data_IF_908342555554
#
_entry.id   IF_908342555554
#
_cell.length_a   1.000
_cell.length_b   1.000
_cell.length_c   1.000
_cell.angle_alpha   90.00
_cell.angle_beta   90.00
_cell.angle_gamma   90.00
#
_symmetry.space_group_name_H-M   'P 1'
#
loop_
_entity.id
_entity.type
_entity.pdbx_description
1 polymer ?
#
# COMPACT_ATOMS: atom_id res chain seq x y z
N UNK A 1 3.60 -27.60 -3.45
CA UNK A 1 4.69 -28.25 -2.59
C UNK A 1 4.19 -28.42 -1.08
N UNK A 2 3.89 -29.53 -0.26
CA UNK A 2 3.33 -29.08 1.30
C UNK A 2 4.27 -28.58 2.02
N UNK A 3 3.73 -27.59 2.75
CA UNK A 3 4.21 -27.07 3.83
C UNK A 3 5.65 -27.77 4.73
N UNK A 4 4.98 -28.85 5.26
CA UNK A 4 5.98 -29.85 5.65
C UNK A 4 7.40 -29.81 4.56
N UNK A 5 7.83 -28.86 3.69
CA UNK A 5 9.24 -29.18 2.81
C UNK A 5 9.47 -27.82 3.14
N UNK A 6 8.72 -26.60 3.11
CA UNK A 6 9.18 -25.33 3.62
C UNK A 6 10.13 -24.93 4.98
N UNK A 7 9.34 -25.89 6.24
CA UNK A 7 9.92 -25.61 7.20
C UNK A 7 10.93 -26.42 7.68
N UNK A 8 11.29 -27.16 6.80
CA UNK A 8 12.84 -28.25 6.53
C UNK A 8 13.67 -27.44 6.11
N UNK A 9 13.58 -26.20 5.27
CA UNK A 9 14.87 -25.70 4.63
C UNK A 9 15.16 -24.43 5.17
N UNK A 10 14.37 -24.10 6.50
CA UNK A 10 14.63 -22.95 7.21
C UNK A 10 16.47 -22.93 7.60
N UNK A 11 17.22 -21.67 7.20
CA UNK A 11 18.68 -21.67 7.83
C UNK A 11 18.72 -21.05 9.36
N UNK A 12 17.58 -21.81 10.20
CA UNK A 12 17.12 -21.05 11.02
C UNK A 12 16.86 -21.56 12.26
N UNK A 13 17.38 -22.23 13.05
CA UNK A 13 16.82 -22.97 14.36
C UNK A 13 15.19 -21.87 14.86
N UNK A 14 14.44 -22.67 15.63
CA UNK A 14 13.76 -21.70 16.52
C UNK A 14 14.22 -21.03 17.67
N UNK A 15 15.63 -21.49 18.23
CA UNK A 15 15.96 -20.43 19.24
C UNK A 15 16.47 -19.73 18.54
N UNK A 16 17.16 -19.24 17.65
CA UNK A 16 17.40 -18.34 16.65
C UNK A 16 16.49 -17.33 15.98
N UNK A 17 15.35 -18.30 15.52
CA UNK A 17 14.60 -17.05 15.24
C UNK A 17 13.42 -16.29 16.33
N UNK A 18 13.42 -16.91 17.46
CA UNK A 18 13.04 -16.51 18.84
C UNK A 18 13.77 -15.59 19.38
N UNK A 19 15.03 -15.84 19.25
CA UNK A 19 16.25 -14.35 19.60
C UNK A 19 16.07 -13.39 18.69
N UNK A 20 15.94 -13.63 17.82
CA UNK A 20 15.51 -12.50 16.31
C UNK A 20 14.41 -11.61 17.34
N UNK A 21 13.62 -12.18 17.53
CA UNK A 21 12.08 -10.93 17.76
C UNK A 21 12.03 -11.33 19.88
N UNK A 22 12.74 -11.71 20.39
CA UNK A 22 12.93 -11.36 22.04
C UNK A 22 12.99 -10.22 22.27
N UNK A 23 12.08 -9.73 22.94
CA UNK A 23 11.89 -7.97 23.37
C UNK A 23 12.15 -7.12 22.30
N UNK A 24 11.29 -7.60 21.05
CA UNK A 24 11.60 -6.93 19.57
C UNK A 24 12.78 -6.19 19.59
N UNK A 25 13.83 -6.66 19.81
CA UNK A 25 15.45 -6.10 19.86
C UNK A 25 16.20 -6.28 18.75
N UNK A 26 15.35 -7.20 17.56
CA UNK A 26 16.54 -6.77 16.53
C UNK A 26 14.76 -7.02 15.01
N UNK A 27 13.90 -7.56 15.16
CA UNK A 27 13.06 -7.60 14.52
C UNK A 27 11.29 -7.39 14.64
N UNK A 28 10.71 -6.42 14.52
CA UNK A 28 9.44 -6.67 14.81
C UNK A 28 8.18 -6.62 13.60
N UNK A 29 7.52 -7.40 13.67
CA UNK A 29 6.37 -8.14 13.11
C UNK A 29 5.31 -6.28 13.45
N UNK A 30 5.09 -6.18 12.62
CA UNK A 30 3.70 -4.53 12.68
C UNK A 30 2.61 -5.03 11.81
N UNK A 31 1.89 -4.63 12.68
CA UNK A 31 -0.01 -4.48 12.60
C UNK A 31 -0.17 -6.33 12.63
N UNK A 32 -0.62 -6.74 11.68
CA UNK A 32 -1.70 -7.99 11.13
C UNK A 32 -0.44 -9.22 11.62
N UNK A 33 0.70 -9.80 11.32
CA UNK A 33 1.67 -9.83 11.79
C UNK A 33 1.78 -10.34 12.54
N UNK A 34 1.72 -9.22 13.71
CA UNK A 34 2.47 -9.22 14.85
C UNK A 34 1.11 -9.76 15.84
N UNK A 35 0.00 -9.49 15.59
CA UNK A 35 -1.36 -10.10 16.18
C UNK A 35 -2.01 -11.43 15.59
N UNK A 36 -1.34 -11.73 14.47
CA UNK A 36 -2.40 -12.67 13.48
C UNK A 36 -1.17 -14.32 14.13
N UNK A 37 -0.23 -13.93 13.71
CA UNK A 37 0.86 -15.10 13.89
C UNK A 37 0.72 -15.99 15.06
N UNK A 38 0.18 -17.39 14.82
CA UNK A 38 0.14 -18.27 16.25
C UNK A 38 -1.63 -17.44 16.74
N UNK A 39 -2.08 -17.10 16.22
CA UNK A 39 -3.50 -16.59 16.67
C UNK A 39 -4.40 -17.48 16.17
N UNK A 40 -5.63 -18.66 16.85
CA UNK A 40 -6.08 -19.31 16.71
C UNK A 40 -7.82 -18.57 16.93
N UNK A 41 -7.57 -17.85 17.64
CA UNK A 41 -9.17 -17.50 17.44
C UNK A 41 -9.77 -16.66 16.54
N UNK A 42 -9.51 -15.90 16.06
CA UNK A 42 -9.76 -15.39 14.81
C UNK A 42 -9.03 -15.26 13.50
N UNK A 43 -10.48 -15.62 12.65
CA UNK A 43 -10.42 -15.56 11.40
C UNK A 43 -9.94 -14.58 10.64
N UNK A 44 -8.73 -13.88 10.68
CA UNK A 44 -8.23 -12.72 10.28
C UNK A 44 -6.89 -12.91 9.66
N UNK A 45 -6.85 -11.79 8.77
CA UNK A 45 -5.83 -11.98 7.84
C UNK A 45 -4.04 -11.75 8.01
N UNK A 46 -3.03 -11.80 7.99
CA UNK A 46 -1.90 -11.42 8.00
C UNK A 46 -1.44 -10.37 7.20
N UNK A 47 -2.20 -10.05 6.65
CA UNK A 47 -1.62 -8.68 5.59
C UNK A 47 -2.76 -7.34 6.19
N UNK A 48 -1.76 -6.21 6.34
CA UNK A 48 -1.86 -5.12 6.94
C UNK A 48 -3.15 -4.08 5.81
N UNK A 49 -2.35 -4.20 4.76
CA UNK A 49 -3.21 -3.12 3.81
C UNK A 49 -3.66 -4.32 2.83
N UNK A 50 -4.31 -3.57 1.94
CA UNK A 50 -4.87 -4.10 0.63
C UNK A 50 -5.48 -2.94 -0.28
N UNK A 51 -5.29 -3.07 -1.39
CA UNK A 51 -5.44 -2.17 -2.74
C UNK A 51 -7.19 -3.03 -3.26
N UNK A 52 -8.27 -2.39 -3.27
CA UNK A 52 -9.31 -2.73 -4.41
C UNK A 52 -9.05 -1.77 -5.49
N UNK A 53 -10.06 -2.53 -6.54
CA UNK A 53 -10.07 -1.36 -7.73
C UNK A 53 -11.04 -2.52 -8.62
N UNK A 54 -11.30 -1.58 -9.38
CA UNK A 54 -12.47 -2.21 -10.33
C UNK A 54 -11.41 -2.81 -11.89
N UNK A 55 -11.93 -3.75 -11.98
CA UNK A 55 -11.37 -5.16 -13.32
C UNK A 55 -12.55 -4.18 -14.41
N UNK A 56 -11.85 -3.22 -15.22
CA UNK A 56 -12.27 -2.28 -16.25
C UNK A 56 -13.11 -0.74 -15.52
N UNK A 57 -13.99 -0.72 -16.57
CA UNK A 57 -14.83 0.59 -16.12
C UNK A 57 -16.14 0.33 -15.45
N UNK A 58 -15.91 0.46 -13.30
CA UNK A 58 -17.08 0.31 -12.76
C UNK A 58 -17.42 1.91 -12.79
N UNK A 59 -17.99 2.40 -13.45
CA UNK A 59 -18.78 4.02 -13.01
C UNK A 59 -20.52 3.24 -12.71
N UNK A 60 -21.00 2.32 -12.31
CA UNK A 60 -22.36 1.92 -12.38
C UNK A 60 -22.54 1.98 -10.53
N UNK A 61 -23.33 2.04 -10.12
CA UNK A 61 -23.96 1.85 -8.52
C UNK A 61 -23.97 0.47 -8.42
N UNK A 62 -23.78 -0.44 -9.48
CA UNK A 62 -23.23 -1.74 -8.90
C UNK A 62 -22.02 -2.25 -8.41
N UNK A 63 -21.26 -1.22 -9.28
CA UNK A 63 -20.34 -1.46 -9.11
C UNK A 63 -19.40 -0.51 -7.70
N UNK A 64 -20.27 0.74 -8.14
CA UNK A 64 -19.63 1.37 -6.70
C UNK A 64 -20.07 0.65 -4.92
N UNK A 65 -21.29 -0.21 -5.21
CA UNK A 65 -21.40 -0.69 -3.94
C UNK A 65 -20.87 -2.29 -3.77
N UNK A 66 -20.67 -2.45 -4.76
CA UNK A 66 -19.49 -3.86 -4.58
C UNK A 66 -18.21 -3.48 -3.84
N UNK A 67 -17.85 -2.43 -4.54
CA UNK A 67 -16.84 -1.65 -3.90
C UNK A 67 -16.88 -1.53 -2.57
N UNK A 68 -17.63 -1.03 -2.12
CA UNK A 68 -17.68 -0.88 -0.38
C UNK A 68 -18.17 -1.87 -0.04
N UNK A 69 -18.82 -3.31 -0.45
CA UNK A 69 -18.95 -4.49 0.09
C UNK A 69 -17.52 -4.94 0.66
N UNK A 70 -16.69 -5.06 -0.30
CA UNK A 70 -15.04 -5.39 -0.81
C UNK A 70 -14.25 -5.11 0.43
N UNK A 71 -14.50 -3.45 1.08
CA UNK A 71 -14.09 -2.34 1.32
C UNK A 71 -14.34 -3.02 2.86
N UNK A 72 -15.34 -3.28 3.29
CA UNK A 72 -16.06 -3.69 4.77
C UNK A 72 -16.00 -5.67 4.90
N UNK A 73 -15.56 -6.21 3.92
CA UNK A 73 -15.28 -8.07 3.68
C UNK A 73 -13.48 -7.76 3.97
N UNK A 74 -12.77 -6.85 3.73
CA UNK A 74 -11.46 -6.61 4.01
C UNK A 74 -11.28 -6.17 5.87
N UNK A 75 -11.85 -5.13 6.01
CA UNK A 75 -12.14 -4.77 7.05
C UNK A 75 -12.59 -5.31 8.37
N UNK A 76 -13.82 -6.04 7.92
CA UNK A 76 -13.59 -6.95 9.12
C UNK A 76 -12.38 -8.28 9.42
N UNK A 77 -11.64 -8.55 8.51
CA UNK A 77 -10.46 -9.23 8.46
C UNK A 77 -8.92 -8.73 9.11
N UNK A 78 -9.13 -7.05 9.09
CA UNK A 78 -8.13 -6.64 10.23
C UNK A 78 -7.62 -5.63 8.85
N UNK A 79 -8.05 -5.99 7.74
CA UNK A 79 -7.17 -4.87 6.53
C UNK A 79 -7.38 -3.30 6.60
N UNK A 80 -6.47 -2.50 6.68
CA UNK A 80 -7.19 -1.71 5.99
C UNK A 80 -6.84 -1.68 4.00
N UNK A 81 -7.86 -0.91 3.89
CA UNK A 81 -8.13 -0.52 2.49
C UNK A 81 -7.83 0.63 2.10
N UNK A 82 -7.02 0.65 0.08
CA UNK A 82 -7.13 2.10 -0.40
C UNK A 82 -7.68 1.55 -1.87
N UNK A 83 -8.39 2.58 -2.35
CA UNK A 83 -9.00 2.19 -4.13
C UNK A 83 -9.53 4.10 -4.56
N UNK A 84 -9.11 3.70 -6.17
CA UNK A 84 -9.21 5.02 -6.16
C UNK A 84 -10.68 5.35 -7.11
N UNK A 85 -11.05 6.93 -7.08
CA UNK A 85 -12.34 7.19 -7.23
C UNK A 85 -12.10 7.54 -8.68
N UNK A 86 -11.00 8.02 -9.50
CA UNK A 86 -10.44 8.75 -10.52
C UNK A 86 -11.88 8.14 -11.95
N UNK A 87 -12.13 6.81 -11.73
CA UNK A 87 -13.38 5.83 -12.45
C UNK A 87 -14.79 6.31 -12.37
N UNK A 88 -15.15 6.93 -11.24
CA UNK A 88 -16.60 7.49 -11.11
C UNK A 88 -16.92 9.16 -12.21
N UNK A 89 -17.64 9.20 -12.78
CA UNK A 89 -17.83 10.23 -13.64
C UNK A 89 -18.32 11.44 -12.93
N UNK A 90 -18.00 12.48 -13.41
CA UNK A 90 -18.09 13.43 -12.57
C UNK A 90 -19.64 14.19 -12.56
N UNK A 91 -19.58 15.12 -11.45
CA UNK A 91 -21.05 15.81 -11.30
C UNK A 91 -21.44 16.40 -12.26
N UNK A 92 -22.52 16.41 -12.49
CA UNK A 92 -23.46 16.94 -14.05
C UNK A 92 -23.23 16.21 -14.97
N UNK A 93 -22.66 15.00 -15.46
CA UNK A 93 -22.43 13.80 -16.29
C UNK A 93 -23.69 13.19 -16.63
N UNK A 94 -24.23 12.81 -17.78
CA UNK A 94 -25.26 12.31 -17.91
C UNK A 94 -25.52 10.66 -17.31
N UNK A 95 -26.53 10.49 -17.21
CA UNK A 95 -26.61 9.42 -16.67
C UNK A 95 -28.11 8.85 -17.24
N UNK A 96 -27.88 7.50 -17.51
CA UNK A 96 -29.51 6.93 -17.94
C UNK A 96 -30.27 6.45 -16.75
N UNK A 97 -30.35 6.67 -16.28
CA UNK A 97 -31.35 6.60 -14.77
C UNK A 97 -32.19 7.49 -14.52
N UNK A 98 -33.01 7.66 -13.29
CA UNK A 98 -34.13 8.76 -12.82
C UNK A 98 -33.82 10.11 -12.67
N UNK A 99 -32.55 10.00 -12.27
CA UNK A 99 -31.72 10.98 -11.69
C UNK A 99 -31.02 11.90 -13.13
N UNK A 100 -31.04 11.86 -14.47
CA UNK A 100 -30.40 12.03 -15.32
C UNK A 100 -29.26 12.62 -15.57
N UNK A 101 -28.47 12.69 -14.20
CA UNK A 101 -27.42 13.38 -14.05
C UNK A 101 -26.43 12.99 -12.83
N UNK A 102 -25.47 13.07 -12.49
CA UNK A 102 -24.53 12.06 -11.98
C UNK A 102 -24.36 13.41 -10.77
N UNK A 103 -24.38 12.61 -9.32
CA UNK A 103 -23.72 13.73 -7.93
C UNK A 103 -22.31 13.33 -8.24
N UNK A 104 -21.65 13.32 -8.98
CA UNK A 104 -20.06 13.28 -8.89
C UNK A 104 -19.50 12.43 -7.48
N UNK A 105 -17.85 12.80 -7.11
CA UNK A 105 -17.49 11.68 -6.15
C UNK A 105 -17.65 12.03 -4.55
N UNK A 106 -17.92 13.27 -4.13
CA UNK A 106 -18.23 13.53 -2.74
C UNK A 106 -19.17 12.65 -1.88
N UNK A 107 -20.40 12.24 -2.66
CA UNK A 107 -21.25 11.69 -1.83
C UNK A 107 -21.24 10.00 -1.99
N UNK A 108 -20.17 9.66 -2.77
CA UNK A 108 -19.27 8.17 -2.44
C UNK A 108 -18.34 8.35 -1.72
N UNK A 109 -17.47 9.24 -1.63
CA UNK A 109 -16.40 9.32 -0.37
C UNK A 109 -17.60 9.25 0.60
N UNK A 110 -18.47 9.58 1.07
CA UNK A 110 -19.20 10.26 2.66
C UNK A 110 -19.69 8.72 2.56
N UNK A 111 -20.19 7.75 1.69
CA UNK A 111 -20.39 6.38 1.43
C UNK A 111 -19.31 5.70 2.23
N UNK A 112 -17.70 5.06 1.68
CA UNK A 112 -17.02 4.56 1.71
C UNK A 112 -16.35 5.18 3.18
N UNK A 113 -16.39 6.39 3.66
CA UNK A 113 -15.94 6.65 5.13
C UNK A 113 -16.87 6.46 6.12
N UNK A 114 -17.83 6.27 5.75
CA UNK A 114 -19.19 5.57 6.46
C UNK A 114 -18.80 4.32 7.35
N UNK A 115 -19.30 3.54 5.87
CA UNK A 115 -18.90 1.83 5.67
C UNK A 115 -17.40 1.85 6.89
N UNK A 116 -16.49 2.81 6.84
CA UNK A 116 -14.81 2.23 7.28
C UNK A 116 -15.76 2.64 8.84
N UNK A 117 -16.36 3.54 9.42
CA UNK A 117 -16.53 3.88 10.42
C UNK A 117 -17.09 2.93 11.58
N UNK A 118 -18.34 1.88 10.87
CA UNK A 118 -19.16 0.79 10.81
C UNK A 118 -18.45 -0.44 11.79
N UNK A 119 -17.22 -0.89 10.54
CA UNK A 119 -16.69 -1.80 10.88
C UNK A 119 -15.52 -2.11 11.92
N UNK A 120 -15.85 -2.94 12.96
CA UNK A 120 -15.17 -2.83 14.57
C UNK A 120 -14.58 -4.06 13.78
N UNK A 121 -13.25 -3.72 14.73
CA UNK A 121 -11.82 -4.34 14.33
C UNK A 121 -10.92 -5.30 15.88
N UNK A 122 -11.83 -4.89 16.99
CA UNK A 122 -11.18 -5.24 18.37
C UNK A 122 -10.81 -4.36 18.60
N UNK A 123 -10.99 -3.36 19.41
CA UNK A 123 -10.48 -2.38 19.84
C UNK A 123 -9.66 -1.53 18.48
N UNK A 124 -9.53 -1.48 17.26
CA UNK A 124 -8.87 -1.15 16.67
C UNK A 124 -10.47 -0.36 15.09
N UNK A 125 -9.76 1.03 14.68
CA UNK A 125 -10.89 1.22 13.42
C UNK A 125 -10.26 0.55 12.16
N UNK A 126 -11.35 0.58 11.15
CA UNK A 126 -11.19 0.94 9.85
C UNK A 126 -10.31 1.88 9.61
N UNK A 127 -9.21 1.24 7.91
CA UNK A 127 -8.66 2.45 8.06
C UNK A 127 -8.47 2.61 6.26
N UNK A 128 -8.93 3.58 5.77
CA UNK A 128 -9.24 3.83 4.19
C UNK A 128 -8.66 4.84 3.80
N UNK A 129 -8.17 4.28 2.37
CA UNK A 129 -7.67 5.56 1.31
C UNK A 129 -8.28 6.00 0.49
N UNK A 130 -8.50 6.92 0.08
CA UNK A 130 -9.16 7.81 -1.27
C UNK A 130 -8.56 8.33 -2.05
N UNK A 131 -8.07 7.93 -3.07
CA UNK A 131 -7.28 8.54 -4.20
C UNK A 131 -8.29 9.27 -5.44
N UNK A 132 -7.76 10.30 -5.98
CA UNK A 132 -7.99 10.70 -7.52
C UNK A 132 -7.16 10.80 -7.93
N UNK A 133 -7.21 11.11 -9.07
CA UNK A 133 -5.90 11.84 -10.07
C UNK A 133 -6.81 13.17 -10.51
N UNK A 134 -5.54 14.04 -10.23
CA UNK A 134 -5.39 15.80 -10.56
C UNK A 134 -6.45 15.93 -11.99
N UNK A 135 -6.11 14.98 -12.54
CA UNK A 135 -7.27 15.18 -14.31
C UNK A 135 -8.57 14.67 -14.26
N UNK A 136 -9.18 14.35 -12.77
CA UNK A 136 -10.74 14.44 -12.61
C UNK A 136 -11.04 15.82 -12.66
N UNK A 137 -12.42 16.21 -13.27
CA UNK A 137 -12.71 17.35 -13.24
C UNK A 137 -13.34 17.99 -11.81
N UNK A 138 -14.36 16.34 -11.21
CA UNK A 138 -13.89 16.77 -9.53
C UNK A 138 -13.18 16.84 -8.52
N UNK A 139 -11.87 16.97 -8.79
CA UNK A 139 -10.69 17.07 -8.22
C UNK A 139 -11.21 18.07 -6.92
N UNK A 140 -11.33 18.95 -7.50
CA UNK A 140 -10.98 20.52 -6.51
C UNK A 140 -12.27 20.07 -5.50
N UNK A 141 -13.47 19.16 -5.74
CA UNK A 141 -14.65 19.31 -4.57
C UNK A 141 -13.73 17.91 -4.03
N UNK A 142 -13.34 16.75 -4.34
CA UNK A 142 -12.45 16.10 -3.81
C UNK A 142 -11.54 16.62 -2.60
N UNK A 143 -10.54 17.74 -2.82
CA UNK A 143 -9.93 18.50 -2.54
C UNK A 143 -10.13 19.07 -1.19
N UNK A 144 -11.78 19.38 -1.09
CA UNK A 144 -11.75 20.63 -0.79
C UNK A 144 -13.32 19.50 0.39
N UNK A 145 -13.35 18.13 0.36
CA UNK A 145 -14.32 17.57 1.09
C UNK A 145 -14.30 17.49 2.72
N UNK A 146 -12.91 17.55 3.03
CA UNK A 146 -12.56 17.42 4.63
C UNK A 146 -12.72 18.55 4.77
N UNK A 147 -12.70 19.65 4.37
CA UNK A 147 -12.55 21.09 5.01
C UNK A 147 -14.24 21.04 5.95
N UNK A 148 -15.04 20.39 5.10
CA UNK A 148 -16.31 20.73 6.32
C UNK A 148 -16.11 19.92 7.67
N UNK A 149 -16.29 20.33 9.06
CA UNK A 149 -16.17 19.21 10.14
C UNK A 149 -17.71 18.41 9.99
N UNK A 150 -16.88 16.95 10.09
CA UNK A 150 -17.63 16.22 10.64
C UNK A 150 -17.58 15.18 9.24
N UNK A 151 -17.69 15.58 7.64
CA UNK A 151 -17.07 15.50 6.58
C UNK A 151 -16.15 13.79 6.17
N UNK A 152 -16.33 13.00 5.62
CA UNK A 152 -15.23 11.98 5.32
C UNK A 152 -14.29 11.53 6.36
N UNK A 153 -14.75 11.18 7.85
CA UNK A 153 -14.17 11.71 8.84
C UNK A 153 -13.22 9.96 9.13
N UNK A 154 -14.13 9.29 8.07
CA UNK A 154 -13.65 7.78 8.26
C UNK A 154 -12.22 7.32 6.95
N UNK A 155 -11.94 8.15 6.12
CA UNK A 155 -10.96 8.38 5.20
C UNK A 155 -9.71 9.06 5.17
N UNK A 156 -8.90 8.79 4.92
CA UNK A 156 -7.34 9.58 4.29
C UNK A 156 -8.04 9.84 2.83
N UNK A 157 -7.35 10.48 2.35
CA UNK A 157 -7.88 11.72 1.21
C UNK A 157 -5.95 11.59 -0.03
N UNK A 158 -5.94 11.08 -0.75
CA UNK A 158 -5.29 11.95 -1.27
C UNK A 158 -5.14 12.01 -2.70
N UNK A 159 -4.40 13.31 -3.46
CA UNK A 159 -4.76 13.32 -5.03
C UNK A 159 -3.47 13.11 -5.44
N UNK A 160 -3.42 12.32 -6.81
CA UNK A 160 -2.08 11.81 -7.81
C UNK A 160 -1.90 13.19 -8.42
N UNK A 161 -1.17 13.42 -8.35
CA UNK A 161 -0.36 14.51 -9.16
C UNK A 161 0.53 14.44 -10.36
N UNK A 162 0.03 14.62 -11.70
CA UNK A 162 1.08 14.19 -12.76
C UNK A 162 2.04 15.84 -12.99
N UNK A 163 3.16 15.30 -13.60
CA UNK A 163 4.52 15.67 -13.96
C UNK A 163 3.68 17.28 -14.80
N UNK A 164 2.54 17.02 -15.79
CA UNK A 164 2.52 18.07 -16.33
C UNK A 164 1.16 18.86 -15.82
N UNK A 165 0.76 18.56 -14.66
CA UNK A 165 0.30 19.61 -13.60
C UNK A 165 1.07 20.33 -12.71
N UNK A 166 2.01 19.57 -12.47
CA UNK A 166 3.10 19.99 -11.62
C UNK A 166 3.72 21.56 -12.22
N UNK A 167 3.95 21.11 -13.69
CA UNK A 167 4.72 21.98 -14.80
C UNK A 167 3.40 23.09 -14.66
N UNK A 168 2.58 23.03 -15.22
CA UNK A 168 1.53 24.10 -15.17
C UNK A 168 0.88 24.80 -14.18
N UNK A 169 1.16 23.85 -13.07
CA UNK A 169 1.48 24.99 -11.94
C UNK A 169 2.42 26.31 -11.29
N UNK A 170 3.53 25.66 -11.46
CA UNK A 170 4.99 26.20 -11.60
C UNK A 170 5.03 27.26 -12.57
N UNK A 171 4.27 27.46 -13.97
CA UNK A 171 4.42 28.55 -14.95
C UNK A 171 2.84 29.35 -14.88
N UNK A 172 2.20 28.73 -14.19
CA UNK A 172 0.88 30.00 -14.31
C UNK A 172 0.51 29.22 -15.03
N UNK A 173 0.15 28.61 -15.76
CA UNK A 173 -0.71 27.63 -17.43
C UNK A 173 -1.77 27.13 -16.72
N UNK A 174 -2.57 27.53 -17.67
CA UNK A 174 -4.06 26.84 -17.81
C UNK A 174 -3.84 24.83 -17.52
N UNK A 175 -4.74 24.38 -17.02
CA UNK A 175 -4.81 22.57 -17.11
C UNK A 175 -5.41 22.09 -17.85
N UNK A 176 -6.11 21.48 -18.31
CA UNK A 176 -7.61 20.66 -18.68
C UNK A 176 -7.34 19.62 -18.18
N UNK A 177 -8.83 19.35 -17.13
CA UNK A 177 -9.14 18.28 -16.64
C UNK A 177 -9.99 17.78 -17.61
N UNK A 178 -9.77 16.58 -17.62
CA UNK A 178 -10.56 15.21 -18.07
C UNK A 178 -11.31 13.90 -17.62
N UNK A 179 -12.63 13.78 -18.78
CA UNK A 179 -13.13 12.16 -17.84
C UNK A 179 -13.84 11.70 -19.62
N UNK A 180 -13.34 10.33 -19.57
CA UNK A 180 -12.49 9.59 -18.43
C UNK A 180 -10.92 10.05 -18.74
N UNK A 181 -10.66 9.59 -17.15
CA UNK A 181 -8.97 10.63 -16.85
C UNK A 181 -7.98 10.09 -18.32
N UNK A 182 -7.96 9.28 -18.97
CA UNK A 182 -6.67 8.38 -19.77
C UNK A 182 -7.52 8.01 -21.30
N UNK A 183 -8.62 9.05 -21.47
CA UNK A 183 -9.56 8.91 -22.84
C UNK A 183 -8.98 9.80 -23.67
N UNK A 184 -8.27 9.49 -25.02
CA UNK A 184 -8.09 10.32 -26.09
C UNK A 184 -9.12 11.34 -26.72
N UNK A 185 -10.37 10.51 -26.68
CA UNK A 185 -11.73 11.49 -26.55
C UNK A 185 -12.15 11.60 -25.79
N UNK A 186 -12.03 12.19 -24.61
CA UNK A 186 -13.17 12.65 -23.27
C UNK A 186 -14.42 13.35 -23.83
N UNK A 187 -15.48 12.46 -22.93
CA UNK A 187 -16.27 13.04 -22.91
C UNK A 187 -16.91 14.43 -22.41
N UNK A 188 -16.43 14.58 -21.23
CA UNK A 188 -15.93 15.79 -20.90
C UNK A 188 -14.61 16.29 -20.45
N UNK A 189 -14.19 17.82 -20.82
CA UNK A 189 -13.43 18.66 -20.41
C UNK A 189 -13.45 20.16 -19.76
N UNK A 190 -12.41 20.14 -19.14
CA UNK A 190 -12.47 21.53 -18.40
C UNK A 190 -11.20 21.94 -17.77
N UNK A 191 -10.83 23.67 -18.35
CA UNK A 191 -9.81 24.17 -18.19
C UNK A 191 -9.84 24.76 -16.92
N UNK A 192 -9.05 24.71 -16.09
CA UNK A 192 -8.69 25.27 -14.83
C UNK A 192 -7.70 25.75 -14.41
N UNK A 193 -7.14 26.82 -13.34
CA UNK A 193 -6.04 27.39 -13.01
C UNK A 193 -5.33 26.65 -12.57
N UNK A 194 -3.53 25.63 -12.96
CA UNK A 194 -3.08 24.67 -12.19
C UNK A 194 -2.56 25.40 -10.61
N UNK A 195 -2.67 26.79 -10.45
CA UNK A 195 -1.51 27.00 -9.76
C UNK A 195 -2.76 27.59 -8.82
N UNK A 196 -3.74 28.40 -8.80
CA UNK A 196 -4.55 28.23 -7.73
C UNK A 196 -5.51 27.13 -7.05
N UNK A 197 -5.06 26.08 -7.79
CA UNK A 197 -5.69 24.61 -7.68
C UNK A 197 -4.58 23.79 -6.71
N UNK A 198 -3.05 24.22 -7.13
CA UNK A 198 -1.94 23.70 -6.38
C UNK A 198 -2.11 24.45 -4.86
N UNK A 199 -2.19 26.47 -4.97
CA UNK A 199 -2.05 26.89 -3.93
C UNK A 199 -3.61 26.35 -2.53
N UNK A 200 -4.52 26.03 -3.33
CA UNK A 200 -5.84 24.95 -2.88
C UNK A 200 -5.54 23.90 -1.65
N UNK A 201 -4.61 23.04 -3.02
CA UNK A 201 -4.59 21.81 -1.71
C UNK A 201 -3.44 22.05 -0.73
N UNK A 202 -2.01 23.35 -0.81
CA UNK A 202 -1.24 23.39 -0.31
C UNK A 202 -1.91 24.03 0.65
N UNK A 203 -3.26 25.29 1.11
CA UNK A 203 -3.81 25.72 2.04
C UNK A 203 -4.43 24.63 2.79
N UNK A 204 -5.00 23.76 2.03
CA UNK A 204 -6.36 22.64 2.59
C UNK A 204 -5.32 21.74 3.50
N UNK A 205 -4.06 21.41 3.42
CA UNK A 205 -2.88 20.51 3.60
C UNK A 205 -2.64 21.05 5.13
N UNK A 206 -2.34 22.52 5.26
CA UNK A 206 -1.72 23.56 5.79
C UNK A 206 -2.89 23.11 7.06
N UNK A 207 -4.09 23.35 7.18
CA UNK A 207 -5.26 23.45 8.04
C UNK A 207 -5.98 22.24 8.59
N UNK A 208 -5.43 21.22 7.67
CA UNK A 208 -6.05 19.89 7.75
C UNK A 208 -5.59 18.41 7.72
N UNK A 209 -4.28 18.67 7.45
CA UNK A 209 -3.36 18.18 7.61
C UNK A 209 -4.02 17.44 6.29
N UNK A 210 -4.83 17.74 5.50
CA UNK A 210 -5.14 16.71 4.52
C UNK A 210 -5.55 17.49 2.95
N UNK A 211 -5.58 17.14 2.00
CA UNK A 211 -5.38 15.91 1.41
C UNK A 211 -3.33 15.76 1.45
N UNK A 212 -3.51 14.33 1.57
CA UNK A 212 -2.09 13.86 0.93
C UNK A 212 -2.15 14.17 -0.76
N UNK A 213 -0.84 14.15 -0.98
CA UNK A 213 -0.41 14.31 -2.81
C UNK A 213 0.90 12.88 -2.90
N UNK A 214 0.47 12.23 -4.14
CA UNK A 214 0.82 11.17 -4.80
C UNK A 214 1.36 12.00 -6.00
N UNK A 215 2.59 11.97 -5.90
CA UNK A 215 3.41 12.20 -7.68
C UNK A 215 3.62 10.94 -8.22
N UNK A 216 2.53 10.94 -8.79
CA UNK A 216 1.87 9.81 -9.38
C UNK A 216 2.77 9.21 -10.56
N UNK A 217 3.42 10.57 -11.95
CA UNK A 217 4.27 10.04 -12.33
C UNK A 217 5.47 9.11 -12.12
N UNK A 218 5.69 9.82 -10.91
CA UNK A 218 7.11 9.15 -10.31
C UNK A 218 6.64 7.90 -10.07
N UNK A 219 5.94 7.63 -8.73
CA UNK A 219 5.33 6.62 -8.08
C UNK A 219 5.59 5.56 -9.58
N UNK A 220 4.40 5.18 -10.63
CA UNK A 220 4.63 4.07 -11.38
C UNK A 220 5.68 4.26 -12.24
N UNK A 221 6.85 4.96 -12.24
CA UNK A 221 8.41 5.09 -12.74
C UNK A 221 9.04 4.23 -11.98
N UNK A 222 8.80 4.79 -10.86
CA UNK A 222 10.04 4.11 -9.80
C UNK A 222 9.40 2.75 -9.09
N UNK A 223 8.12 2.28 -9.25
CA UNK A 223 7.80 1.32 -8.97
C UNK A 223 7.76 -0.13 -9.53
N UNK A 224 8.58 -0.76 -8.96
CA UNK A 224 9.58 -2.05 -9.37
C UNK A 224 8.07 -2.79 -10.11
N UNK A 225 7.18 -3.54 -9.26
CA UNK A 225 5.95 -4.25 -9.82
C UNK A 225 5.92 -3.50 -11.04
N UNK A 226 5.34 -2.38 -11.44
CA UNK A 226 4.83 -1.87 -12.24
C UNK A 226 5.26 -2.31 -13.97
N UNK A 227 6.84 -3.34 -13.92
CA UNK A 227 7.53 -3.83 -15.25
C UNK A 227 6.61 -4.92 -15.21
N UNK A 228 5.42 -5.80 -14.17
CA UNK A 228 4.10 -6.18 -14.79
C UNK A 228 2.97 -6.04 -14.79
N UNK A 229 3.31 -5.00 -14.72
CA UNK A 229 1.58 -3.88 -15.21
C UNK A 229 0.70 -5.00 -16.52
N UNK A 230 1.52 -5.41 -17.03
CA UNK A 230 0.73 -5.97 -18.30
C UNK A 230 0.31 -7.50 -17.60
N UNK A 231 0.41 -7.81 -16.53
CA UNK A 231 0.04 -9.07 -16.26
C UNK A 231 -0.68 -8.82 -15.33
N UNK A 232 -1.51 -8.04 -15.03
CA UNK A 232 -2.35 -7.06 -14.06
C UNK A 232 -1.81 -6.49 -12.63
N UNK A 233 -0.35 -5.98 -12.98
CA UNK A 233 0.60 -5.56 -11.46
C UNK A 233 0.53 -4.02 -11.44
N UNK A 234 -0.21 -3.77 -12.60
CA UNK A 234 -0.46 -2.48 -12.64
C UNK A 234 -0.89 -1.55 -11.16
N UNK A 235 -0.18 -0.42 -10.98
CA UNK A 235 -0.21 0.24 -9.34
C UNK A 235 -1.64 1.46 -9.55
N UNK A 236 -2.53 1.23 -8.96
CA UNK A 236 -4.01 1.99 -9.38
C UNK A 236 -4.11 2.74 -7.70
N UNK A 237 -3.50 2.86 -6.47
CA UNK A 237 -3.46 3.50 -5.57
C UNK A 237 -2.68 3.20 -4.73
N UNK A 238 -3.09 3.04 -3.37
CA UNK A 238 -2.19 3.28 -2.36
C UNK A 238 -2.78 2.14 -1.19
N UNK A 239 -2.09 2.15 -0.23
CA UNK A 239 -2.63 1.48 1.39
C UNK A 239 -3.01 2.93 2.29
N UNK A 240 -4.02 2.69 3.21
CA UNK A 240 -4.33 3.79 3.69
C UNK A 240 -3.40 4.90 4.05
N UNK A 241 -2.25 4.67 4.66
CA UNK A 241 -1.03 5.54 5.12
C UNK A 241 -0.29 6.00 3.70
N UNK A 242 -0.51 5.60 2.09
CA UNK A 242 0.42 6.29 1.25
C UNK A 242 1.64 5.93 0.81
N UNK A 243 2.01 4.65 1.59
CA UNK A 243 3.33 4.59 1.55
C UNK A 243 3.55 3.30 0.58
N UNK A 244 3.11 2.52 0.51
CA UNK A 244 2.93 1.44 -0.31
C UNK A 244 2.06 1.37 -1.85
N UNK A 245 2.45 2.10 -3.07
CA UNK A 245 1.63 1.40 -3.97
C UNK A 245 1.27 0.69 -4.50
N UNK A 246 -0.04 -0.21 -4.67
CA UNK A 246 -0.64 -1.22 -5.01
C UNK A 246 -1.48 -1.80 -6.52
N UNK A 247 -1.34 -2.78 -7.37
CA UNK A 247 -1.89 -3.16 -8.11
C UNK A 247 -3.36 -3.73 -7.42
N UNK A 248 -4.62 -3.58 -8.21
CA UNK A 248 -5.93 -4.19 -7.50
C UNK A 248 -5.72 -5.86 -6.81
N UNK A 249 -6.35 -5.89 -5.93
CA UNK A 249 -6.39 -7.09 -4.94
C UNK A 249 -4.80 -7.62 -4.48
N UNK A 250 -4.18 -6.60 -4.46
CA UNK A 250 -2.26 -7.20 -4.05
C UNK A 250 -2.65 -6.42 -2.14
N UNK A 251 -1.33 -6.65 -1.63
CA UNK A 251 -1.82 -6.69 -0.06
C UNK A 251 -0.24 -6.39 0.16
N UNK A 252 -0.01 -5.82 1.73
CA UNK A 252 1.43 -5.65 2.09
C UNK A 252 1.17 -6.01 3.51
N UNK A 253 2.25 -6.44 3.73
CA UNK A 253 2.91 -7.28 5.18
C UNK A 253 3.98 -7.07 5.15
N UNK A 254 4.03 -6.29 6.84
CA UNK A 254 5.19 -5.50 6.98
C UNK A 254 5.60 -5.92 8.69
N UNK A 255 7.02 -5.86 8.42
CA UNK A 255 8.64 -5.94 9.54
C UNK A 255 9.18 -4.86 9.44
N UNK A 256 9.48 -4.62 10.49
CA UNK A 256 10.30 -3.44 10.72
C UNK A 256 12.03 -4.00 11.31
N UNK A 257 13.19 -3.82 11.01
CA UNK A 257 14.03 -3.56 11.90
C UNK A 257 14.43 -2.63 12.75
N UNK A 258 14.75 -3.12 13.87
CA UNK A 258 15.07 -2.30 14.92
C UNK A 258 16.54 -1.42 14.81
N UNK A 259 17.17 -0.52 14.12
CA UNK A 259 18.16 0.29 13.87
C UNK A 259 19.22 0.60 15.08
N UNK A 260 18.47 0.87 16.33
CA UNK A 260 19.05 0.99 17.38
C UNK A 260 19.99 0.15 18.05
N UNK A 261 19.28 -1.31 17.53
CA UNK A 261 19.70 -2.72 18.40
C UNK A 261 21.23 -3.03 17.68
N UNK A 262 21.33 -2.30 17.12
CA UNK A 262 23.23 -2.70 16.33
C UNK A 262 23.97 -1.50 16.57
N UNK A 263 23.39 -0.32 17.06
CA UNK A 263 24.97 0.87 17.79
C UNK A 263 25.27 -0.40 19.26
N UNK A 264 26.50 -0.39 18.77
CA UNK A 264 27.59 -0.88 19.85
C UNK A 264 27.82 0.45 20.44
N UNK A 265 28.22 0.07 22.10
CA UNK A 265 28.96 1.44 22.55
C UNK A 265 27.79 2.92 22.45
N UNK A 266 26.55 2.18 22.58
CA UNK A 266 25.72 3.53 22.32
C UNK A 266 26.02 5.29 23.13
N UNK A 267 25.86 5.94 22.43
CA UNK A 267 25.81 7.40 23.79
C UNK A 267 27.48 7.74 23.97
N UNK A 268 28.44 6.80 23.49
CA UNK A 268 29.74 7.09 23.91
C UNK A 268 30.62 7.59 22.63
N UNK A 269 31.99 7.88 23.08
CA UNK A 269 32.69 8.49 21.92
C UNK A 269 33.00 7.51 20.87
N UNK A 270 33.13 6.09 21.45
CA UNK A 270 33.41 5.00 20.23
C UNK A 270 32.09 4.04 19.76
N UNK A 271 31.11 4.83 19.57
CA UNK A 271 29.93 4.07 19.43
C UNK A 271 30.26 3.82 17.56
N UNK A 272 29.79 2.44 17.29
CA UNK A 272 29.42 2.35 15.98
C UNK A 272 28.61 1.63 15.52
N UNK A 273 27.88 1.45 14.29
CA UNK A 273 27.34 0.54 13.88
C UNK A 273 27.58 -0.82 13.59
N UNK A 274 26.92 -1.82 13.95
CA UNK A 274 27.39 -3.07 13.63
C UNK A 274 27.04 -3.69 11.83
N UNK A 275 27.17 -3.13 10.94
CA UNK A 275 27.07 -3.45 10.02
C UNK A 275 27.40 -4.99 9.54
N UNK A 276 28.19 -5.35 9.63
CA UNK A 276 28.20 -7.36 9.82
C UNK A 276 26.81 -8.00 9.97
N UNK A 277 26.52 -7.50 11.40
CA UNK A 277 25.31 -8.33 12.25
C UNK A 277 24.12 -7.49 11.78
N UNK A 278 24.14 -6.58 10.63
CA UNK A 278 22.60 -5.57 10.08
C UNK A 278 22.48 -6.54 8.97
N UNK A 279 23.37 -6.54 8.10
CA UNK A 279 23.23 -7.06 6.96
C UNK A 279 23.08 -8.42 7.19
N UNK A 280 23.17 -9.49 7.91
CA UNK A 280 23.05 -10.95 8.68
C UNK A 280 21.10 -10.81 8.37
N UNK A 281 21.02 -9.71 9.63
CA UNK A 281 19.68 -9.92 9.91
C UNK A 281 18.53 -9.10 8.92
N UNK A 282 19.04 -8.33 8.08
CA UNK A 282 18.40 -8.07 7.18
C UNK A 282 18.08 -8.88 5.95
N UNK A 283 18.95 -10.11 5.54
CA UNK A 283 19.12 -11.60 4.89
C UNK A 283 17.89 -12.15 5.31
N UNK A 284 17.86 -12.23 6.81
CA UNK A 284 17.25 -13.06 7.53
C UNK A 284 15.74 -12.73 7.62
N UNK A 285 15.57 -10.91 7.62
CA UNK A 285 14.05 -10.69 7.78
C UNK A 285 13.14 -10.46 6.67
N UNK A 286 13.78 -10.57 5.21
CA UNK A 286 13.42 -10.75 4.06
C UNK A 286 12.68 -12.11 3.71
N UNK A 287 14.00 -13.46 4.92
CA UNK A 287 13.36 -14.91 4.11
C UNK A 287 12.08 -14.94 5.23
N UNK A 288 11.83 -14.40 6.40
CA UNK A 288 10.52 -14.29 6.97
C UNK A 288 9.92 -13.98 6.65
N UNK A 289 9.80 -12.45 6.09
CA UNK A 289 8.79 -12.30 5.00
C UNK A 289 8.06 -13.06 3.82
N UNK A 290 9.17 -13.61 3.76
CA UNK A 290 8.60 -14.80 2.88
C UNK A 290 7.43 -15.92 2.91
N UNK A 291 8.30 -16.20 4.20
CA UNK A 291 7.43 -17.23 5.13
C UNK A 291 6.28 -16.54 5.74
N UNK A 292 5.92 -15.31 6.12
CA UNK A 292 5.10 -14.38 6.46
C UNK A 292 3.51 -14.92 4.97
N UNK A 293 4.27 -14.79 3.82
CA UNK A 293 3.31 -14.90 2.67
C UNK A 293 2.39 -16.40 2.34
N UNK A 294 3.52 -17.53 3.16
CA UNK A 294 3.02 -18.60 2.96
C UNK A 294 1.87 -19.18 4.11
N UNK A 295 2.09 -18.03 5.49
CA UNK A 295 1.24 -18.25 6.52
C UNK A 295 0.08 -17.42 5.92
N UNK A 296 0.00 -16.45 5.34
CA UNK A 296 -1.05 -15.67 5.09
C UNK A 296 -1.82 -16.43 3.77
N UNK A 297 -1.53 -17.08 3.00
CA UNK A 297 -2.01 -18.08 2.60
C UNK A 297 -2.91 -19.12 3.02
N UNK A 298 -2.16 -19.74 4.05
CA UNK A 298 -3.03 -20.10 4.96
C UNK A 298 -4.28 -19.79 5.83
N UNK A 299 -3.73 -18.46 6.36
CA UNK A 299 -4.97 -18.01 6.62
C UNK A 299 -6.01 -17.11 5.76
N UNK A 300 -6.03 -17.49 4.45
CA UNK A 300 -6.68 -16.65 3.43
C UNK A 300 -7.87 -18.06 3.19
N UNK A 301 -6.58 -19.55 3.13
CA UNK A 301 -7.76 -20.92 3.34
C UNK A 301 -9.14 -21.05 4.20
N UNK A 302 -8.52 -20.47 5.36
CA UNK A 302 -9.01 -20.09 6.65
C UNK A 302 -10.43 -19.50 6.60
N UNK A 303 -9.98 -18.76 5.57
CA UNK A 303 -11.18 -17.44 5.49
C UNK A 303 -12.67 -18.08 4.46
N UNK A 304 -11.45 -18.55 3.41
CA UNK A 304 -12.55 -19.13 2.52
C UNK A 304 -13.63 -20.37 3.26
N UNK A 305 -12.75 -21.01 4.17
CA UNK A 305 -13.49 -22.43 4.41
C UNK A 305 -14.52 -22.02 5.60
N UNK A 306 -14.43 -20.89 5.83
CA UNK A 306 -15.05 -19.94 7.48
C UNK A 306 -16.42 -19.33 6.26
N UNK A 307 -16.12 -18.92 5.04
CA UNK A 307 -17.38 -18.16 4.64
C UNK A 307 -18.02 -19.36 3.76
N UNK A 308 -17.16 -20.58 2.98
CA UNK A 308 -17.93 -21.74 2.90
C UNK A 308 -19.34 -22.38 3.85
N UNK A 309 -18.61 -22.56 5.09
CA UNK A 309 -19.31 -22.42 6.32
C UNK A 309 -20.71 -21.81 6.78
N UNK A 310 -20.03 -20.56 6.65
CA UNK A 310 -21.66 -19.75 6.74
C UNK A 310 -22.80 -20.03 6.53
N UNK A 311 -23.76 -19.84 7.24
CA UNK A 311 -25.42 -20.17 7.17
C UNK A 311 -26.11 -19.86 5.56
N UNK A 312 -25.47 -18.28 5.57
CA UNK A 312 -26.21 -17.79 4.36
C UNK A 312 -26.50 -18.17 2.94
N UNK A 313 -27.04 -17.49 1.75
CA UNK A 313 -26.69 -18.12 0.58
C UNK A 313 -25.76 -17.44 -0.02
N UNK A 314 -25.60 -18.20 -1.09
CA UNK A 314 -24.51 -18.27 -2.05
C UNK A 314 -24.97 -16.64 -2.47
N UNK A 315 -25.36 -15.97 -3.24
CA UNK A 315 -25.71 -14.84 -3.08
C UNK A 315 -24.87 -13.94 -2.48
N UNK A 316 -25.36 -13.96 -1.17
CA UNK A 316 -24.46 -13.33 0.22
C UNK A 316 -23.46 -13.38 0.00
N UNK A 317 -22.54 -14.53 0.14
CA UNK A 317 -21.29 -14.71 0.32
C UNK A 317 -20.16 -14.87 -1.27
N UNK A 318 -20.57 -14.45 -2.33
CA UNK A 318 -20.36 -14.74 -3.75
C UNK A 318 -19.21 -12.76 -3.56
N UNK A 319 -19.54 -12.36 -3.33
CA UNK A 319 -18.68 -11.15 -3.22
C UNK A 319 -17.83 -11.05 -2.36
N UNK A 320 -17.22 -11.72 -1.02
CA UNK A 320 -16.47 -12.24 -0.29
C UNK A 320 -15.74 -13.23 -0.64
N UNK A 321 -16.04 -14.06 -1.01
CA UNK A 321 -15.00 -15.43 -1.89
C UNK A 321 -14.74 -15.35 -2.89
N UNK A 322 -15.43 -14.35 -3.95
CA UNK A 322 -14.40 -14.17 -4.83
C UNK A 322 -13.31 -12.90 -4.76
N UNK A 323 -13.51 -12.30 -3.48
CA UNK A 323 -12.75 -11.01 -2.98
C UNK A 323 -11.53 -12.11 -2.89
N UNK A 324 -11.77 -12.63 -1.69
CA UNK A 324 -10.47 -13.45 -0.93
C UNK A 324 -9.84 -15.07 -2.17
N UNK A 325 -10.44 -15.07 -3.22
CA UNK A 325 -9.96 -15.40 -4.63
C UNK A 325 -9.05 -15.06 -4.84
N UNK A 326 -8.90 -13.38 -5.50
CA UNK A 326 -8.41 -12.88 -6.11
C UNK A 326 -6.89 -12.26 -5.42
N UNK A 327 -7.22 -12.35 -4.10
CA UNK A 327 -6.05 -12.04 -3.43
C UNK A 327 -5.29 -13.12 -2.99
N UNK A 328 -5.76 -13.82 -2.97
CA UNK A 328 -4.67 -15.31 -2.96
C UNK A 328 -4.05 -15.72 -3.54
N UNK A 329 -4.63 -15.43 -4.96
CA UNK A 329 -3.49 -15.48 -6.47
C UNK A 329 -3.08 -14.39 -6.29
N UNK A 330 -3.42 -13.32 -6.12
CA UNK A 330 -1.94 -11.94 -5.99
C UNK A 330 -0.99 -12.20 -4.99
N UNK A 331 -1.25 -12.59 -3.95
CA UNK A 331 -0.56 -13.05 -2.72
C UNK A 331 0.32 -14.71 -3.16
N UNK A 332 -0.09 -15.40 -3.73
CA UNK A 332 0.91 -16.91 -4.03
C UNK A 332 1.51 -15.79 -5.23
N UNK A 333 1.30 -15.44 -6.54
CA UNK A 333 1.78 -15.25 -7.98
C UNK A 333 2.53 -14.11 -7.43
N UNK A 334 2.74 -13.21 -7.00
CA UNK A 334 3.56 -11.65 -6.49
C UNK A 334 4.40 -11.69 -5.60
N UNK A 335 4.09 -12.51 -4.52
CA UNK A 335 4.87 -12.40 -3.01
C UNK A 335 5.40 -11.60 -2.79
N UNK A 336 4.75 -10.54 -2.47
CA UNK A 336 4.83 -9.10 -2.39
C UNK A 336 5.50 -8.68 -0.82
N UNK A 337 6.67 -8.52 -0.35
CA UNK A 337 7.13 -8.35 1.10
C UNK A 337 8.24 -6.86 1.07
N UNK A 338 7.47 -6.60 2.53
CA UNK A 338 7.77 -5.59 2.95
C UNK A 338 8.40 -5.33 4.17
N UNK A 339 9.97 -5.60 3.79
CA UNK A 339 11.13 -5.27 4.99
C UNK A 339 11.22 -3.48 5.26
N UNK A 340 10.68 -3.29 6.07
CA UNK A 340 11.21 -1.80 6.48
C UNK A 340 12.16 -1.70 7.83
N UNK A 341 11.91 -0.36 8.10
CA UNK A 341 13.24 -0.02 9.54
C UNK A 341 12.17 0.62 10.87
N UNK A 342 12.92 0.64 11.92
CA UNK A 342 12.13 1.58 13.25
C UNK A 342 13.48 1.92 14.07
N UNK A 343 13.14 3.26 14.34
CA UNK A 343 14.42 3.33 15.43
C UNK A 343 15.41 3.97 14.57
N UNK A 344 15.70 4.55 13.73
CA UNK A 344 16.35 5.30 12.88
C UNK A 344 16.90 7.03 13.66
N UNK A 345 15.79 7.25 13.65
CA UNK A 345 16.22 8.51 15.10
C UNK A 345 17.17 8.24 16.52
N UNK A 346 16.29 7.09 17.43
CA UNK A 346 17.72 6.65 18.48
C UNK A 346 19.36 6.10 17.65
N UNK A 347 18.89 5.45 16.83
CA UNK A 347 20.20 5.02 16.17
C UNK A 347 21.45 6.03 15.83
N UNK A 348 20.55 6.92 15.20
CA UNK A 348 21.79 8.84 15.26
C UNK A 348 21.85 9.10 16.25
N UNK A 349 21.09 9.35 17.11
CA UNK A 349 21.23 10.00 18.50
C UNK A 349 22.02 8.89 19.60
N UNK A 350 22.55 7.75 19.37
CA UNK A 350 23.06 6.94 19.71
C UNK A 350 24.57 6.97 19.20
N UNK A 351 24.79 7.54 18.54
CA UNK A 351 25.87 7.56 17.47
C UNK A 351 26.64 8.83 17.97
N UNK A 352 25.46 9.56 18.19
CA UNK A 352 26.13 11.34 18.35
C UNK A 352 25.74 11.88 17.49
N UNK A 353 25.40 11.29 15.83
CA UNK A 353 24.55 12.25 14.50
C UNK A 353 23.51 12.96 15.08
N UNK A 354 23.33 14.15 14.58
CA UNK A 354 22.24 14.95 14.96
C UNK A 354 21.39 14.77 13.50
N UNK A 355 20.12 14.60 13.89
CA UNK A 355 19.10 14.18 12.95
C UNK A 355 18.79 15.95 12.11
N UNK A 356 19.07 15.17 10.63
CA UNK A 356 18.80 16.45 9.67
C UNK A 356 20.26 17.45 9.02
N UNK A 357 21.30 16.54 9.30
CA UNK A 357 22.67 17.38 9.18
C UNK A 357 22.79 16.44 7.78
N UNK A 358 23.81 16.74 7.14
CA UNK A 358 24.23 16.26 5.94
C UNK A 358 25.10 14.62 6.48
N UNK A 359 25.95 14.87 7.59
CA UNK A 359 26.72 13.64 7.76
C UNK A 359 25.43 12.53 8.47
N UNK A 360 24.40 13.10 9.05
CA UNK A 360 23.63 11.86 9.14
C UNK A 360 22.44 11.68 8.49
N UNK A 361 22.68 12.38 7.24
CA UNK A 361 22.01 11.75 5.20
C UNK A 361 22.49 11.05 5.34
N UNK A 362 24.60 11.36 4.91
CA UNK A 362 24.89 10.23 4.54
C UNK A 362 25.02 8.74 5.47
N UNK A 363 25.06 8.93 6.50
CA UNK A 363 25.07 7.57 7.53
C UNK A 363 23.54 6.95 7.25
N UNK A 364 22.33 7.61 7.49
CA UNK A 364 21.02 7.11 6.56
C UNK A 364 21.13 6.34 5.71
N UNK A 365 21.64 7.03 3.99
CA UNK A 365 21.74 6.70 2.79
C UNK A 365 22.65 5.27 3.03
N UNK A 366 23.40 4.87 3.68
CA UNK A 366 24.62 3.87 4.00
C UNK A 366 24.01 2.78 4.69
N UNK A 367 22.71 2.61 5.39
CA UNK A 367 21.72 2.07 5.66
C UNK A 367 20.75 1.31 5.02
N UNK A 368 20.32 2.39 4.60
CA UNK A 368 19.25 2.09 3.36
C UNK A 368 19.77 1.16 2.39
N UNK A 369 20.81 1.26 1.66
CA UNK A 369 21.46 0.67 0.79
C UNK A 369 21.85 -0.65 1.40
N UNK A 370 22.41 -0.84 2.66
CA UNK A 370 22.66 -2.00 2.96
C UNK A 370 21.39 -3.05 3.40
N UNK A 371 20.25 -2.21 3.79
CA UNK A 371 18.79 -2.93 3.76
C UNK A 371 18.22 -3.43 2.26
N UNK A 372 18.17 -2.53 1.24
CA UNK A 372 17.62 -2.85 0.12
C UNK A 372 18.83 -3.85 -0.68
N UNK A 373 20.06 -3.57 -0.55
CA UNK A 373 21.34 -4.76 -1.58
C UNK A 373 20.93 -5.90 -0.77
N UNK A 374 20.82 -6.15 0.62
CA UNK A 374 20.85 -7.50 1.08
C UNK A 374 19.78 -8.22 1.34
N UNK A 375 18.57 -7.30 1.20
CA UNK A 375 17.65 -7.96 1.18
C UNK A 375 17.19 -8.54 -0.94
N UNK A 376 17.51 -8.22 -1.26
CA UNK A 376 17.75 -8.05 -2.84
C UNK A 376 18.06 -10.01 -2.68
N UNK A 377 19.50 -9.62 -2.35
CA UNK A 377 20.46 -10.97 -2.43
C UNK A 377 19.59 -11.84 -1.59
N UNK A 378 19.45 -12.01 -0.78
CA UNK A 378 18.50 -13.01 0.39
C UNK A 378 17.21 -13.25 -0.80
N UNK A 379 16.63 -12.52 -1.44
CA UNK A 379 15.61 -12.80 -2.06
C UNK A 379 16.22 -13.86 -3.38
N UNK A 380 17.00 -13.67 -4.25
CA UNK A 380 17.36 -14.24 -5.10
C UNK A 380 18.34 -15.66 -5.06
N UNK A 381 18.89 -15.40 -3.72
CA UNK A 381 19.19 -17.11 -2.85
C UNK A 381 17.81 -17.89 -2.61
N UNK A 382 16.57 -17.43 -1.90
CA UNK A 382 15.30 -17.89 -1.99
C UNK A 382 14.73 -18.01 -3.17
N UNK A 383 15.54 -17.83 -4.14
CA UNK A 383 14.81 -18.06 -5.96
C UNK A 383 15.21 -19.18 -6.08
N UNK A 384 16.84 -19.38 -6.20
CA UNK A 384 17.58 -20.51 -6.29
C UNK A 384 16.86 -21.75 -5.56
N UNK A 385 16.81 -21.15 -4.13
CA UNK A 385 16.52 -22.68 -3.38
C UNK A 385 14.86 -23.33 -3.77
N UNK A 386 13.93 -22.37 -4.14
CA UNK A 386 12.87 -22.30 -3.74
C UNK A 386 12.04 -22.14 -5.32
N UNK A 387 12.59 -22.06 -6.22
CA UNK A 387 12.36 -21.25 -7.80
C UNK A 387 11.93 -19.72 -7.31
N UNK A 388 11.55 -18.89 -8.65
CA UNK A 388 11.02 -17.40 -8.42
C UNK A 388 9.88 -17.73 -7.91
N UNK A 389 9.28 -16.24 -7.85
CA UNK A 389 7.66 -16.03 -7.61
C UNK A 389 7.02 -16.29 -9.29
N UNK A 390 5.87 -16.77 -9.28
CA UNK A 390 5.62 -17.13 -10.54
C UNK A 390 5.31 -16.13 -11.67
N UNK A 391 4.89 -14.34 -11.34
CA UNK A 391 4.93 -13.74 -11.95
C UNK A 391 6.60 -12.96 -12.67
N UNK A 392 7.51 -13.58 -11.95
CA UNK A 392 9.03 -12.74 -12.57
C UNK A 392 9.51 -13.21 -13.98
N UNK A 393 9.32 -12.31 -14.35
CA UNK A 393 9.98 -12.33 -15.85
C UNK A 393 11.13 -11.57 -16.01
N UNK A 394 12.31 -11.66 -16.24
CA UNK A 394 13.61 -11.18 -16.38
C UNK A 394 13.59 -10.48 -18.02
N UNK A 395 12.65 -10.76 -18.77
CA UNK A 395 12.80 -9.60 -20.09
C UNK A 395 12.48 -8.53 -19.34
N UNK A 396 10.97 -8.60 -18.91
CA UNK A 396 9.94 -7.64 -18.34
C UNK A 396 10.57 -6.90 -17.12
N UNK A 397 11.78 -7.36 -16.56
CA UNK A 397 12.43 -6.75 -15.26
C UNK A 397 13.83 -5.82 -15.96
N UNK A 398 14.16 -6.70 -16.84
CA UNK A 398 15.34 -5.68 -17.61
C UNK A 398 14.79 -4.89 -18.80
N UNK A 399 13.77 -4.29 -19.14
CA UNK A 399 13.03 -3.25 -19.77
C UNK A 399 12.37 -2.45 -19.32
N UNK A 400 12.69 -2.82 -18.37
CA UNK A 400 11.75 -1.85 -17.41
C UNK A 400 13.15 -0.70 -16.82
N UNK A 401 12.63 0.53 -17.54
CA UNK A 401 13.70 1.70 -16.94
C UNK A 401 14.29 1.29 -15.75
N UNK A 402 15.16 1.26 -15.36
CA UNK A 402 15.66 1.56 -13.94
C UNK A 402 15.99 2.45 -13.36
N UNK A 403 15.79 3.31 -12.18
CA UNK A 403 15.66 4.68 -11.45
C UNK A 403 17.39 4.86 -11.75
N UNK A 404 18.57 3.86 -12.06
CA UNK A 404 19.75 4.57 -12.08
C UNK A 404 20.26 4.45 -13.47
N UNK A 405 19.30 3.95 -14.91
CA UNK A 405 19.46 4.35 -15.98
C UNK A 405 19.74 5.57 -16.42
N UNK A 406 19.24 6.23 -15.80
CA UNK A 406 18.52 7.61 -15.79
C UNK A 406 19.52 8.80 -15.37
N UNK A 407 20.73 8.64 -15.06
CA UNK A 407 22.04 9.33 -14.41
C UNK A 407 21.64 10.55 -14.56
#
# INVERSE_FOLDING_TARGET
>A
RGLGDVYKRQPLSSEEFFGLLDHFKYIVPQGSPMTGIGNNYQVASLSNCFVIGVDGEADSYGAIFKIDEEQVQLMKRRGGVGHDLSHIRPKGSPVKNSALTSTGLVPFMERYSNSTREVAQDGRRGALMLSVSIKHPDSEAFIDAKMTEGKVTGANVSVKLTDDFMQAAIEGKPYTQQYPIDATEPAFQKDIDASALWKKIVHNAWKSAEPGVLFWDTILKESVPDCYADLGYRTVSTNPCGEIPLCPYDSCRLLAINLYSYVVNPFKPDAYFDFELFKKHVALAQRIMDDIIDLELEKIERIMSKIDADPESEDVKHTERVLWQKIYKKSAQGRRTGVGITAEGDMLAALGLRYGTEEATEFSEQVHKTVALNAYRSSIEMAKERGAFEVYDTCLLYTSPSPRDRG
#
